data_IF_150655314802
#
_entry.id   IF_150655314802
#
_cell.length_a   1.000
_cell.length_b   1.000
_cell.length_c   1.000
_cell.angle_alpha   90.00
_cell.angle_beta   90.00
_cell.angle_gamma   90.00
#
_symmetry.space_group_name_H-M   'P 1'
#
loop_
_entity.id
_entity.type
_entity.pdbx_description
1 polymer ?
#
# COMPACT_ATOMS: atom_id res chain seq x y z
N UNK A 1 -0.57 14.09 3.48
CA UNK A 1 -1.23 12.46 3.60
C UNK A 1 -0.18 11.71 3.05
N UNK A 2 0.27 10.72 3.52
CA UNK A 2 1.00 10.10 2.63
C UNK A 2 0.04 8.79 2.08
N UNK A 3 0.21 9.04 0.48
CA UNK A 3 -0.96 8.05 0.09
C UNK A 3 -0.81 6.49 0.19
N UNK A 4 -1.53 5.49 -0.03
CA UNK A 4 -1.67 4.01 0.07
C UNK A 4 -0.37 3.78 -0.39
N UNK A 5 0.13 4.28 -1.49
CA UNK A 5 1.47 3.17 -2.13
C UNK A 5 2.83 3.86 -1.26
N UNK A 6 2.93 4.96 -0.67
CA UNK A 6 3.77 5.34 0.25
C UNK A 6 3.84 4.79 1.35
N UNK A 7 2.72 4.71 2.39
CA UNK A 7 2.75 3.99 2.98
C UNK A 7 2.72 2.42 3.28
N UNK A 8 2.38 2.14 1.94
CA UNK A 8 3.01 0.40 2.25
C UNK A 8 4.47 -0.01 1.75
N UNK A 9 4.68 0.81 0.88
CA UNK A 9 6.60 0.69 0.60
C UNK A 9 7.36 1.37 2.12
N UNK A 10 7.24 2.59 2.80
CA UNK A 10 8.14 3.11 3.90
C UNK A 10 7.39 1.93 4.99
N UNK A 11 6.34 1.24 4.94
CA UNK A 11 6.47 0.25 6.18
C UNK A 11 7.29 -1.34 5.85
N UNK A 12 7.33 -1.74 5.50
CA UNK A 12 7.68 -2.74 4.25
C UNK A 12 9.17 -2.40 4.46
N UNK A 13 9.75 -1.44 4.27
CA UNK A 13 11.43 -1.21 4.13
C UNK A 13 11.83 -0.72 5.90
N UNK A 14 11.04 -0.46 6.92
CA UNK A 14 10.50 -0.33 8.17
C UNK A 14 11.10 -1.71 9.24
N UNK A 15 10.34 -2.65 7.90
CA UNK A 15 10.41 -4.16 8.53
C UNK A 15 11.48 -4.97 7.57
N UNK A 16 12.36 -4.13 6.69
CA UNK A 16 13.73 -4.57 5.75
C UNK A 16 13.08 -5.89 4.87
N UNK A 17 11.59 -5.58 4.51
CA UNK A 17 11.10 -6.64 3.67
C UNK A 17 11.83 -6.61 1.97
N UNK A 18 12.06 -6.81 1.16
CA UNK A 18 11.46 -7.53 -0.11
C UNK A 18 10.67 -6.88 -0.42
N UNK A 19 9.95 -7.12 -1.70
CA UNK A 19 9.03 -7.12 -2.44
C UNK A 19 8.27 -8.30 -2.62
N UNK A 20 9.20 -9.61 -2.51
CA UNK A 20 8.89 -10.95 -3.22
C UNK A 20 8.65 -11.25 -1.47
N UNK A 21 10.23 -11.08 -0.31
CA UNK A 21 9.46 -11.39 0.79
C UNK A 21 8.12 -10.84 1.29
N UNK A 22 7.48 -10.14 0.99
CA UNK A 22 6.46 -8.62 1.56
C UNK A 22 5.37 -9.55 0.95
N UNK A 23 5.51 -10.04 -0.37
CA UNK A 23 4.28 -10.46 -0.73
C UNK A 23 3.71 -11.89 -0.50
N UNK A 24 5.08 -13.23 0.12
CA UNK A 24 5.20 -14.22 0.74
C UNK A 24 4.54 -13.89 1.86
N UNK A 25 5.10 -12.99 2.62
CA UNK A 25 4.44 -13.19 4.00
C UNK A 25 2.88 -12.71 4.09
N UNK A 26 2.31 -11.88 3.35
CA UNK A 26 1.10 -11.34 2.94
C UNK A 26 0.09 -12.24 2.88
N UNK A 27 0.72 -13.12 1.82
CA UNK A 27 -0.13 -14.36 1.02
C UNK A 27 -0.71 -13.74 -0.33
N UNK A 28 -0.31 -13.06 -0.74
CA UNK A 28 -0.30 -11.56 -1.96
C UNK A 28 0.36 -11.74 -3.03
N UNK A 29 0.10 -12.06 -4.14
CA UNK A 29 0.95 -12.01 -5.48
C UNK A 29 1.93 -10.85 -5.40
N UNK A 30 3.40 -10.92 -6.01
CA UNK A 30 4.08 -9.87 -5.78
C UNK A 30 3.92 -8.85 -6.88
N UNK A 31 3.14 -9.05 -7.93
CA UNK A 31 2.26 -7.81 -8.88
C UNK A 31 0.97 -7.18 -8.12
N UNK A 32 0.42 -7.64 -6.89
CA UNK A 32 -0.13 -6.98 -6.22
C UNK A 32 0.53 -6.02 -5.44
N UNK A 33 1.61 -6.41 -4.62
CA UNK A 33 2.16 -5.70 -3.83
C UNK A 33 3.45 -4.10 -5.34
N UNK A 34 3.59 -4.61 -6.01
CA UNK A 34 4.00 -3.66 -6.91
C UNK A 34 3.38 -3.17 -7.67
N UNK A 35 2.20 -3.23 -8.07
CA UNK A 35 0.65 -2.22 -8.43
C UNK A 35 0.73 -0.91 -6.89
N UNK A 36 0.47 -1.84 -5.97
CA UNK A 36 0.41 -0.79 -4.90
C UNK A 36 1.10 0.35 -4.60
N UNK A 37 1.99 -0.40 -4.47
CA UNK A 37 3.55 0.90 -4.40
C UNK A 37 3.90 1.64 -5.52
N UNK A 38 3.00 1.64 -6.86
CA UNK A 38 3.20 1.96 -7.97
C UNK A 38 2.07 2.58 -8.02
N UNK A 39 1.56 3.13 -7.02
CA UNK A 39 0.07 4.07 -7.14
C UNK A 39 -1.40 3.46 -8.48
N UNK A 40 -0.99 1.77 -8.68
CA UNK A 40 -2.14 1.90 -9.38
C UNK A 40 -3.36 1.77 -8.94
N UNK A 41 -4.69 2.35 -9.40
CA UNK A 41 -6.03 2.67 -8.93
C UNK A 41 -6.05 1.41 -9.21
N UNK A 42 -6.35 0.64 -10.39
CA UNK A 42 -7.17 -0.94 -10.27
C UNK A 42 -6.81 -1.81 -9.66
N UNK A 43 -6.60 -1.68 -8.76
CA UNK A 43 -6.47 -2.55 -7.33
C UNK A 43 -8.15 -3.71 -6.76
N UNK A 44 -7.24 -4.63 -6.39
CA UNK A 44 -8.44 -5.61 -5.48
C UNK A 44 -8.76 -5.07 -4.07
N UNK A 45 -9.47 -4.56 -3.72
CA UNK A 45 -9.52 -4.26 -2.28
C UNK A 45 -9.58 -5.34 -0.77
N UNK A 46 -9.96 -6.46 -1.42
CA UNK A 46 -9.48 -7.46 -0.46
C UNK A 46 -8.05 -7.85 -0.59
N UNK A 47 -6.97 -8.03 -1.44
CA UNK A 47 -6.00 -7.54 -1.46
C UNK A 47 -4.93 -6.39 -1.04
N UNK A 48 -5.62 -5.49 -0.70
CA UNK A 48 -5.23 -4.29 -0.11
C UNK A 48 -5.50 -4.22 1.06
N UNK A 49 -6.40 -4.92 1.43
CA UNK A 49 -6.67 -4.70 3.11
C UNK A 49 -6.18 -5.82 3.73
N UNK A 50 -6.11 -7.23 2.74
CA UNK A 50 -4.85 -8.14 3.11
C UNK A 50 -3.40 -8.21 3.49
N UNK A 51 -2.70 -7.37 2.64
CA UNK A 51 -1.36 -5.93 3.01
C UNK A 51 -1.40 -5.20 4.21
N UNK A 52 -2.81 -4.65 4.25
CA UNK A 52 -2.30 -3.73 5.41
C UNK A 52 -2.57 -4.48 6.59
N UNK A 53 -3.52 -5.22 6.79
CA UNK A 53 -3.72 -6.12 8.02
C UNK A 53 -2.54 -6.92 8.73
N UNK A 54 -1.37 -7.03 7.56
CA UNK A 54 -0.06 -7.38 8.14
C UNK A 54 0.65 -6.20 9.10
N UNK A 55 -0.08 -5.10 8.76
CA UNK A 55 0.26 -3.87 9.65
C UNK A 55 -0.89 -3.47 10.80
N UNK A 56 -1.59 -3.80 10.74
CA UNK A 56 -2.82 -3.51 11.92
C UNK A 56 -3.88 -2.41 11.46
N UNK A 57 -3.72 -2.27 10.20
CA UNK A 57 -4.37 -1.01 9.26
C UNK A 57 -5.36 -1.88 8.21
N UNK A 58 -6.60 -1.05 7.69
CA UNK A 58 -7.59 -1.61 6.69
C UNK A 58 -8.09 -0.50 6.04
N UNK A 59 -8.57 -0.60 5.09
CA UNK A 59 -9.11 0.57 4.32
C UNK A 59 -10.11 0.97 4.59
N UNK A 60 -10.41 2.45 5.05
CA UNK A 60 -11.70 2.87 5.17
C UNK A 60 -11.95 4.63 4.44
N UNK A 61 -13.50 4.56 4.22
CA UNK A 61 -13.33 6.03 4.10
C UNK A 61 -13.19 7.37 4.61
N UNK A 62 -12.42 8.18 3.83
CA UNK A 62 -11.91 9.22 4.74
C UNK A 62 -12.39 10.49 3.30
N UNK A 63 -12.74 11.21 4.38
CA UNK A 63 -12.93 12.84 3.64
C UNK A 63 -12.05 13.36 2.36
N UNK A 64 -12.27 13.85 1.34
CA UNK A 64 -11.33 14.26 0.36
C UNK A 64 -10.70 15.28 0.69
N UNK A 65 -9.42 15.75 1.06
CA UNK A 65 -8.78 16.54 1.55
C UNK A 65 -7.84 17.33 0.05
N UNK A 66 -8.52 17.95 -0.60
CA UNK A 66 -7.67 18.77 -1.65
C UNK A 66 -6.61 19.19 -0.99
N UNK A 67 -5.30 18.34 -0.93
CA UNK A 67 -4.45 18.81 -0.60
C UNK A 67 -3.08 18.51 -2.06
N UNK A 68 -3.35 18.98 -3.20
CA UNK A 68 -2.41 18.95 -4.14
C UNK A 68 -1.77 20.39 -4.46
N UNK A 69 -0.88 20.17 -3.29
CA UNK A 69 0.25 21.29 -3.60
C UNK A 69 1.55 20.61 -4.24
N UNK A 70 1.98 20.50 -5.14
CA UNK A 70 3.17 20.34 -6.30
C UNK A 70 2.35 20.21 -7.85
N UNK A 71 2.29 22.03 -7.81
CA UNK A 71 2.97 22.13 -9.29
C UNK A 71 3.69 23.79 -8.63
N UNK A 72 4.60 24.07 -7.95
CA UNK A 72 5.33 24.77 -7.85
C UNK A 72 6.69 24.29 -8.52
#
# INVERSE_FOLDING_TARGET
MSQLADFVKQRRKEVNLTQEEFAERTGVALTVIRKIEQGKTNLNLDKVNQVLAMFGHELGPIAISNTDDSYQ
#
